data_IF_296047432772
#
_entry.id   IF_296047432772
#
_cell.length_a   1.000
_cell.length_b   1.000
_cell.length_c   1.000
_cell.angle_alpha   90.00
_cell.angle_beta   90.00
_cell.angle_gamma   90.00
#
_symmetry.space_group_name_H-M   'P 1'
#
loop_
_entity.id
_entity.type
_entity.pdbx_description
1 polymer ?
#
# COMPACT_ATOMS: atom_id res chain seq x y z
N UNK A 1 3.93 -10.05 15.30
CA UNK A 1 4.02 -9.18 14.43
C UNK A 1 4.72 -9.53 13.14
N UNK A 2 4.95 -9.35 11.66
CA UNK A 2 5.80 -9.87 10.91
C UNK A 2 5.92 -8.38 9.90
N UNK A 3 7.08 -7.93 9.67
CA UNK A 3 6.74 -6.98 8.38
C UNK A 3 6.10 -7.48 7.25
N UNK A 4 5.27 -6.50 6.45
CA UNK A 4 4.89 -6.77 5.06
C UNK A 4 5.79 -7.01 4.12
N UNK A 5 6.75 -6.74 3.83
CA UNK A 5 8.13 -6.78 3.34
C UNK A 5 8.80 -8.59 3.34
N UNK A 6 9.14 -8.58 4.65
CA UNK A 6 9.11 -9.87 4.57
C UNK A 6 8.17 -11.22 4.38
N UNK A 7 6.97 -11.18 4.74
CA UNK A 7 5.90 -12.05 4.59
C UNK A 7 5.72 -12.07 3.38
N UNK A 8 5.55 -10.70 2.33
CA UNK A 8 6.02 -11.00 0.91
C UNK A 8 7.04 -11.90 0.22
N UNK A 9 7.69 -11.85 0.40
CA UNK A 9 9.02 -12.09 -0.11
C UNK A 9 9.49 -13.94 0.39
N UNK A 10 8.89 -13.99 1.85
CA UNK A 10 8.73 -15.51 2.09
C UNK A 10 7.54 -16.36 1.12
N UNK A 11 6.49 -15.74 1.29
CA UNK A 11 5.20 -16.05 0.77
C UNK A 11 5.88 -16.25 -1.11
N UNK A 12 6.67 -15.42 -1.61
CA UNK A 12 7.26 -15.35 -2.80
C UNK A 12 7.80 -16.80 -3.34
N UNK A 13 9.08 -16.80 -2.04
CA UNK A 13 10.07 -17.96 -2.30
C UNK A 13 9.39 -19.31 -1.93
N UNK A 14 7.84 -19.51 -1.23
CA UNK A 14 7.66 -20.66 -0.74
C UNK A 14 6.63 -21.00 -2.45
N UNK A 15 5.97 -20.04 -3.30
CA UNK A 15 5.43 -20.21 -4.41
C UNK A 15 6.67 -20.72 -5.21
N UNK A 16 7.42 -20.28 -5.49
CA UNK A 16 8.55 -19.71 -6.73
C UNK A 16 9.63 -21.11 -6.45
N UNK A 17 9.23 -22.22 -5.08
CA UNK A 17 10.00 -23.42 -5.33
C UNK A 17 8.91 -24.50 -6.18
N UNK A 18 7.67 -24.14 -6.32
CA UNK A 18 6.61 -25.09 -6.74
C UNK A 18 6.51 -24.65 -8.39
N UNK A 19 6.79 -23.31 -8.19
CA UNK A 19 6.84 -22.27 -10.05
C UNK A 19 7.89 -21.98 -10.12
N UNK A 20 8.41 -22.65 -11.62
CA UNK A 20 10.10 -22.15 -12.06
C UNK A 20 9.59 -20.93 -12.59
N UNK A 21 8.50 -20.58 -13.32
CA UNK A 21 8.13 -19.15 -14.07
C UNK A 21 7.97 -18.15 -13.46
N UNK A 22 7.79 -18.35 -11.83
CA UNK A 22 8.05 -17.00 -11.37
C UNK A 22 9.57 -16.27 -10.76
N UNK A 23 9.98 -15.11 -11.36
CA UNK A 23 11.38 -14.62 -11.20
C UNK A 23 11.31 -13.36 -10.64
N UNK A 24 11.80 -13.27 -9.47
CA UNK A 24 12.23 -12.46 -8.25
C UNK A 24 13.66 -10.95 -9.01
N UNK A 25 13.02 -9.77 -9.61
CA UNK A 25 14.03 -8.99 -9.91
C UNK A 25 14.40 -7.54 -9.01
N UNK A 26 15.89 -7.37 -9.29
CA UNK A 26 16.28 -6.15 -8.10
C UNK A 26 16.83 -5.72 -8.20
N UNK A 27 17.70 -4.23 -7.56
CA UNK A 27 18.47 -3.23 -8.25
C UNK A 27 19.22 -3.13 -6.79
N UNK A 28 20.24 -3.67 -6.40
CA UNK A 28 21.20 -3.73 -5.69
C UNK A 28 20.62 -3.33 -4.05
N UNK A 29 19.24 -3.50 -4.10
CA UNK A 29 18.57 -3.55 -2.61
C UNK A 29 18.35 -4.88 -2.09
N UNK A 30 18.65 -5.70 -2.38
CA UNK A 30 18.73 -7.37 -1.98
C UNK A 30 18.05 -7.56 -0.52
N UNK A 31 19.10 -6.86 0.01
CA UNK A 31 19.05 -6.70 1.73
C UNK A 31 17.92 -5.84 2.06
N UNK A 32 17.40 -4.93 1.16
CA UNK A 32 16.68 -3.60 2.06
C UNK A 32 15.28 -4.80 1.58
N UNK A 33 15.13 -5.28 0.65
CA UNK A 33 13.97 -5.78 -0.13
C UNK A 33 13.34 -7.07 0.41
N UNK A 34 14.48 -7.64 1.47
CA UNK A 34 14.51 -9.34 1.96
C UNK A 34 14.32 -10.17 0.69
N UNK A 35 14.62 -10.46 -0.03
CA UNK A 35 15.60 -11.18 -1.20
C UNK A 35 16.15 -11.84 -0.94
N UNK A 36 17.11 -11.86 -0.01
CA UNK A 36 18.57 -12.87 0.46
C UNK A 36 18.33 -14.52 0.66
N UNK A 37 17.13 -15.00 1.01
CA UNK A 37 17.12 -16.02 1.03
C UNK A 37 16.36 -16.91 0.08
N UNK A 38 15.57 -15.74 -0.65
CA UNK A 38 15.09 -16.18 -2.43
C UNK A 38 16.49 -16.21 -3.52
N UNK A 39 17.28 -15.73 -3.32
CA UNK A 39 18.20 -15.39 -4.33
C UNK A 39 19.62 -16.50 -4.11
N UNK A 40 19.53 -16.82 -2.53
CA UNK A 40 19.97 -17.94 -2.10
C UNK A 40 19.85 -19.29 -2.55
N UNK A 41 18.75 -19.44 -2.65
CA UNK A 41 17.61 -20.57 -2.59
C UNK A 41 17.24 -20.78 -3.92
N UNK A 42 17.45 -19.90 -5.01
CA UNK A 42 16.80 -20.07 -6.33
C UNK A 42 17.17 -19.13 -7.21
N UNK A 43 18.97 -19.39 -7.25
CA UNK A 43 19.29 -18.52 -8.45
C UNK A 43 18.83 -18.16 -9.70
N UNK A 44 18.57 -19.07 -9.88
CA UNK A 44 18.20 -19.24 -11.73
C UNK A 44 17.04 -18.54 -11.52
N UNK A 45 16.04 -17.68 -10.67
CA UNK A 45 14.98 -17.42 -10.74
C UNK A 45 14.93 -16.04 -10.51
N UNK A 46 16.63 -15.24 -10.10
CA UNK A 46 16.63 -14.39 -9.27
C UNK A 46 17.58 -13.59 -10.27
N UNK A 47 17.41 -11.93 -10.75
CA UNK A 47 17.72 -10.98 -11.23
C UNK A 47 18.23 -10.30 -10.68
N UNK A 48 19.59 -9.35 -10.62
CA UNK A 48 20.04 -8.55 -9.64
C UNK A 48 20.49 -7.72 -11.08
N UNK A 49 19.98 -6.34 -11.42
CA UNK A 49 20.26 -5.36 -12.58
C UNK A 49 21.05 -4.36 -11.60
N UNK A 50 21.70 -4.73 -10.20
CA UNK A 50 22.62 -3.27 -10.13
C UNK A 50 21.76 -1.88 -9.93
N UNK A 51 22.08 -0.70 -9.72
CA UNK A 51 21.79 0.40 -9.50
C UNK A 51 20.83 1.19 -10.98
N UNK A 52 19.62 0.25 -11.19
CA UNK A 52 19.18 0.74 -12.70
C UNK A 52 18.27 0.79 -12.81
N UNK A 53 16.88 1.16 -11.89
CA UNK A 53 15.71 0.72 -11.62
C UNK A 53 14.94 0.62 -12.94
N UNK A 54 15.15 1.94 -13.94
CA UNK A 54 14.23 2.11 -15.53
C UNK A 54 14.93 0.64 -15.93
N UNK A 55 15.98 -0.02 -16.09
CA UNK A 55 16.53 -1.12 -17.10
C UNK A 55 16.05 -2.65 -16.10
N UNK A 56 15.65 -2.59 -14.46
CA UNK A 56 14.82 -3.21 -14.43
C UNK A 56 13.38 -3.54 -14.50
N UNK A 57 12.59 -2.40 -14.68
CA UNK A 57 11.19 -2.37 -15.36
C UNK A 57 11.41 -2.73 -17.15
N UNK A 58 12.29 -2.60 -17.52
CA UNK A 58 12.70 -3.26 -18.99
C UNK A 58 13.07 -5.20 -19.09
N UNK A 59 13.56 -5.03 -18.39
CA UNK A 59 13.77 -6.69 -18.27
C UNK A 59 12.78 -7.43 -17.84
N UNK A 60 11.82 -6.58 -16.57
CA UNK A 60 10.73 -7.54 -16.07
C UNK A 60 9.80 -7.79 -16.91
N UNK A 61 9.46 -6.41 -17.96
CA UNK A 61 8.46 -6.19 -18.78
C UNK A 61 9.10 -7.18 -19.91
N UNK A 62 10.04 -7.71 -20.39
CA UNK A 62 10.33 -8.41 -21.48
C UNK A 62 10.73 -10.12 -20.74
N UNK A 63 10.63 -10.59 -19.36
CA UNK A 63 10.44 -11.75 -19.11
C UNK A 63 8.74 -11.93 -18.57
N UNK A 64 8.33 -10.66 -18.57
CA UNK A 64 7.10 -11.08 -18.27
C UNK A 64 6.01 -11.13 -20.23
N UNK A 65 6.59 -10.63 -20.80
CA UNK A 65 6.35 -10.77 -22.59
C UNK A 65 6.82 -12.31 -22.94
N UNK A 66 7.78 -12.89 -22.08
CA UNK A 66 7.90 -14.24 -22.69
C UNK A 66 7.61 -15.50 -21.85
N UNK A 67 6.24 -14.92 -20.73
CA UNK A 67 5.36 -15.71 -20.34
C UNK A 67 6.01 -16.12 -18.50
N UNK A 68 6.77 -15.12 -18.35
CA UNK A 68 7.50 -15.34 -16.84
C UNK A 68 6.51 -14.67 -15.72
N UNK A 69 6.41 -14.57 -14.22
CA UNK A 69 5.77 -14.38 -13.62
C UNK A 69 6.65 -13.30 -12.91
N UNK A 70 6.92 -12.26 -12.89
CA UNK A 70 7.42 -11.46 -12.59
C UNK A 70 7.49 -10.70 -11.50
N UNK A 71 8.25 -10.39 -10.66
CA UNK A 71 8.39 -9.60 -9.42
C UNK A 71 9.34 -8.45 -8.93
N UNK A 72 9.49 -7.58 -9.68
CA UNK A 72 10.38 -6.55 -9.52
C UNK A 72 10.68 -5.90 -8.42
N UNK A 73 11.39 -5.74 -7.41
CA UNK A 73 11.53 -5.37 -6.26
C UNK A 73 12.23 -4.13 -5.79
N UNK A 74 12.11 -3.29 -5.08
CA UNK A 74 13.03 -2.65 -5.12
C UNK A 74 12.35 -1.20 -3.90
N UNK A 75 13.39 0.04 -3.61
CA UNK A 75 12.71 1.03 -2.96
C UNK A 75 11.25 1.89 -4.07
N UNK A 76 10.33 2.02 -3.31
CA UNK A 76 9.16 2.90 -3.83
C UNK A 76 9.63 3.89 -4.13
N UNK A 77 10.76 4.49 -3.74
CA UNK A 77 10.68 5.63 -4.53
C UNK A 77 11.44 6.54 -5.90
N UNK A 78 12.44 4.89 -5.29
CA UNK A 78 13.55 4.84 -6.60
C UNK A 78 12.37 4.33 -8.03
N UNK A 79 11.44 3.39 -7.87
CA UNK A 79 10.98 3.08 -8.74
C UNK A 79 9.92 4.11 -9.38
N UNK A 80 9.12 4.32 -8.26
CA UNK A 80 8.00 5.26 -9.04
C UNK A 80 8.74 6.66 -9.61
N UNK A 81 9.85 7.01 -9.04
CA UNK A 81 10.17 8.72 -9.75
C UNK A 81 11.35 8.58 -11.09
N UNK A 82 12.32 7.30 -10.74
CA UNK A 82 13.56 6.92 -11.50
C UNK A 82 12.63 6.54 -12.90
N UNK A 83 11.97 5.43 -12.52
CA UNK A 83 11.32 4.73 -13.82
C UNK A 83 10.19 4.85 -14.46
N UNK A 84 9.58 5.91 -13.79
CA UNK A 84 7.80 6.49 -13.62
C UNK A 84 7.80 6.07 -15.40
N UNK A 85 8.30 6.82 -16.63
CA UNK A 85 8.21 6.52 -17.80
C UNK A 85 8.41 5.12 -18.14
N UNK A 86 9.49 4.05 -18.23
CA UNK A 86 9.72 2.59 -18.32
C UNK A 86 7.70 1.86 -17.54
N UNK A 87 7.43 2.11 -16.51
CA UNK A 87 6.26 1.90 -15.80
C UNK A 87 5.08 1.95 -16.59
N UNK A 88 5.20 3.44 -16.98
CA UNK A 88 4.06 3.94 -17.97
C UNK A 88 3.69 3.05 -19.07
N UNK A 89 5.09 3.19 -19.92
CA UNK A 89 5.26 2.30 -21.25
C UNK A 89 5.26 1.30 -20.81
N UNK A 90 6.28 0.61 -20.35
CA UNK A 90 6.67 -1.10 -21.04
C UNK A 90 5.36 -1.81 -20.23
N UNK A 91 5.07 -1.51 -18.62
CA UNK A 91 4.26 -2.29 -18.20
C UNK A 91 2.63 -1.80 -18.20
N UNK A 92 2.44 -0.47 -17.54
CA UNK A 92 0.91 -0.02 -18.14
C UNK A 92 0.27 0.12 -19.42
N UNK A 93 0.79 0.40 -20.11
CA UNK A 93 0.62 0.66 -21.65
C UNK A 93 0.97 -0.69 -22.75
N UNK A 94 1.78 -1.17 -22.42
CA UNK A 94 1.81 -2.40 -23.17
C UNK A 94 1.11 -3.44 -22.45
N UNK A 95 0.36 -3.57 -21.03
CA UNK A 95 -0.54 -4.95 -20.45
C UNK A 95 0.68 -5.83 -20.31
N UNK A 96 2.13 -5.76 -19.60
CA UNK A 96 2.83 -6.56 -19.11
C UNK A 96 2.51 -6.84 -18.14
N UNK A 97 2.05 -8.18 -17.31
CA UNK A 97 1.79 -8.32 -15.66
C UNK A 97 2.98 -8.60 -14.71
N UNK A 98 3.25 -7.46 -14.50
CA UNK A 98 4.46 -7.44 -13.80
C UNK A 98 4.37 -6.61 -12.55
N UNK A 99 4.60 -7.38 -11.40
CA UNK A 99 4.43 -6.71 -10.09
C UNK A 99 5.37 -6.13 -9.41
N UNK A 100 4.92 -5.09 -9.46
CA UNK A 100 6.66 -3.93 -8.50
C UNK A 100 6.04 -4.01 -7.02
N UNK A 101 7.04 -4.00 -6.47
CA UNK A 101 7.12 -4.52 -5.03
C UNK A 101 7.94 -3.50 -4.65
N UNK A 102 7.10 -2.09 -4.35
CA UNK A 102 7.97 -0.48 -3.95
C UNK A 102 7.88 -0.65 -2.09
N UNK A 103 9.14 -1.18 -1.65
CA UNK A 103 9.38 -1.20 -0.33
C UNK A 103 9.38 0.05 0.27
N UNK A 104 9.54 0.34 1.59
CA UNK A 104 9.87 1.42 2.20
C UNK A 104 8.96 2.74 1.52
N UNK A 105 7.75 2.40 0.77
CA UNK A 105 7.12 3.52 0.57
C UNK A 105 6.62 4.61 1.60
N UNK A 106 6.13 5.86 1.34
CA UNK A 106 5.40 6.71 2.43
C UNK A 106 6.64 7.33 2.72
N UNK A 107 7.00 7.77 4.36
CA UNK A 107 7.83 7.66 5.00
C UNK A 107 8.81 6.55 5.99
N UNK A 108 8.69 5.45 5.92
CA UNK A 108 9.04 4.40 6.32
C UNK A 108 10.96 4.82 6.04
N UNK A 109 11.20 5.01 5.49
CA UNK A 109 12.72 5.34 5.41
C UNK A 109 13.46 6.40 6.85
N UNK A 110 12.31 7.19 7.11
CA UNK A 110 11.94 8.33 8.30
C UNK A 110 13.98 9.07 8.33
N UNK A 111 14.77 8.57 9.24
CA UNK A 111 15.80 9.37 9.10
C UNK A 111 17.08 9.51 7.86
N UNK A 112 16.32 8.86 6.94
CA UNK A 112 16.88 9.19 5.23
C UNK A 112 16.47 10.62 4.28
N UNK A 113 15.16 10.90 5.00
CA UNK A 113 14.24 12.25 4.33
C UNK A 113 14.03 12.03 3.20
N UNK A 114 13.89 13.02 2.89
CA UNK A 114 13.06 13.53 1.69
C UNK A 114 13.43 12.61 0.25
N UNK A 115 14.50 12.22 0.42
CA UNK A 115 15.61 11.31 -1.00
C UNK A 115 14.67 10.11 -1.05
N UNK A 116 14.44 9.70 0.20
CA UNK A 116 13.83 8.31 0.22
C UNK A 116 12.42 8.26 0.75
N UNK A 117 11.79 9.26 0.75
CA UNK A 117 10.65 9.32 0.89
C UNK A 117 9.48 9.38 0.10
N UNK A 118 8.38 7.98 0.28
CA UNK A 118 7.68 7.97 -1.36
C UNK A 118 6.22 8.38 -0.68
N UNK A 119 5.53 9.66 -1.33
CA UNK A 119 4.67 10.78 -0.51
C UNK A 119 3.76 10.88 -2.10
N UNK A 120 4.27 10.22 -3.20
CA UNK A 120 3.68 10.67 -4.43
C UNK A 120 3.25 9.43 -5.02
N UNK A 121 3.69 8.43 -5.27
CA UNK A 121 3.78 7.05 -5.73
C UNK A 121 2.20 6.75 -6.60
N UNK A 122 1.53 7.19 -4.83
CA UNK A 122 -0.05 6.33 -5.20
C UNK A 122 -0.98 7.44 -6.20
N UNK A 123 -0.59 8.75 -5.94
CA UNK A 123 -1.25 9.87 -6.86
C UNK A 123 -0.99 9.78 -8.19
N UNK A 124 0.19 9.35 -8.57
CA UNK A 124 1.05 9.33 -9.71
C UNK A 124 0.33 7.85 -10.25
N UNK A 125 0.60 6.62 -9.91
CA UNK A 125 0.73 4.96 -10.39
C UNK A 125 -0.97 5.01 -10.44
N UNK A 126 -1.54 5.49 -9.54
CA UNK A 126 -3.26 5.31 -9.79
C UNK A 126 -3.47 5.83 -11.14
N UNK A 127 -2.92 6.52 -11.48
CA UNK A 127 -3.49 7.66 -13.42
C UNK A 127 -3.59 6.47 -14.39
N UNK A 128 -2.20 5.47 -13.88
CA UNK A 128 -2.21 5.08 -15.60
C UNK A 128 -3.55 4.29 -15.94
N UNK A 129 -3.98 3.88 -17.06
CA UNK A 129 -4.31 2.87 -17.28
C UNK A 129 -4.44 1.81 -17.35
N UNK A 130 -5.04 0.58 -17.04
CA UNK A 130 -4.59 -0.29 -16.73
C UNK A 130 -3.47 -1.00 -15.32
N UNK A 131 -2.61 -0.13 -14.67
CA UNK A 131 -2.21 -0.20 -13.80
C UNK A 131 -2.97 -0.62 -12.14
N UNK A 132 -2.91 -1.47 -11.51
CA UNK A 132 -3.51 -2.03 -10.29
C UNK A 132 -2.86 -1.45 -9.41
N UNK A 133 -3.16 -0.99 -8.23
CA UNK A 133 -2.25 -0.36 -7.29
C UNK A 133 -2.91 -0.92 -5.70
N UNK A 134 -2.26 -1.51 -4.51
CA UNK A 134 -2.54 -1.68 -3.90
C UNK A 134 -1.71 -1.90 -2.35
N UNK A 135 -2.03 -1.50 -1.21
CA UNK A 135 -1.07 -1.50 -0.16
C UNK A 135 -1.97 -2.30 1.19
N UNK A 136 -1.24 -3.69 1.12
CA UNK A 136 -1.95 -4.60 2.14
C UNK A 136 -1.28 -3.99 3.55
N UNK A 137 -2.40 -4.08 4.30
CA UNK A 137 -2.29 -3.57 5.83
C UNK A 137 -1.83 -4.34 6.71
N UNK A 138 -1.59 -5.49 6.77
CA UNK A 138 -0.89 -6.76 7.65
C UNK A 138 -0.43 -7.73 7.05
N UNK A 139 0.54 -8.58 7.43
CA UNK A 139 1.22 -9.91 7.45
C UNK A 139 0.28 -10.66 6.62
N UNK A 140 -0.79 -10.89 6.78
CA UNK A 140 -1.98 -11.89 6.78
C UNK A 140 -2.42 -11.75 5.50
N UNK A 141 -2.82 -10.10 5.49
CA UNK A 141 -3.36 -9.62 3.52
C UNK A 141 -2.01 -9.62 3.08
N UNK A 142 -1.09 -9.48 3.08
CA UNK A 142 0.10 -9.32 2.41
C UNK A 142 0.35 -11.04 1.73
N UNK A 143 0.32 -11.95 2.62
CA UNK A 143 0.39 -13.51 2.54
C UNK A 143 -0.71 -13.77 1.38
N UNK A 144 -1.95 -13.42 1.50
CA UNK A 144 -3.08 -13.59 0.48
C UNK A 144 -2.93 -13.35 -1.14
N UNK A 145 -2.36 -11.50 -0.20
CA UNK A 145 -2.05 -10.72 -1.81
C UNK A 145 -1.11 -11.07 -2.95
N UNK A 146 0.16 -12.11 -2.60
CA UNK A 146 0.91 -12.64 -2.84
C UNK A 146 0.69 -13.73 -3.51
N UNK A 147 0.03 -14.98 -2.95
CA UNK A 147 -0.77 -15.95 -3.40
C UNK A 147 -1.60 -15.80 -4.74
N UNK A 148 -2.26 -14.50 -4.65
CA UNK A 148 -2.83 -14.21 -6.20
C UNK A 148 -2.83 -13.24 -6.60
N UNK A 149 -1.12 -12.07 -6.90
CA UNK A 149 -0.67 -11.86 -7.54
C UNK A 149 0.32 -12.74 -8.70
N UNK A 150 0.51 -13.90 -8.23
CA UNK A 150 1.36 -15.33 -8.57
C UNK A 150 0.76 -15.19 -10.44
N UNK A 151 -1.13 -15.37 -10.01
CA UNK A 151 -1.82 -15.44 -10.98
C UNK A 151 -2.68 -14.29 -11.88
N UNK A 152 -2.11 -13.26 -11.36
CA UNK A 152 -2.57 -11.69 -11.78
C UNK A 152 -2.38 -10.89 -13.67
N UNK A 153 -3.00 -11.40 -14.22
CA UNK A 153 -2.95 -10.85 -15.55
C UNK A 153 -2.80 -9.43 -15.98
N UNK A 154 -2.64 -8.72 -15.03
CA UNK A 154 -2.10 -7.28 -15.23
C UNK A 154 -1.07 -6.64 -13.94
N UNK A 155 -0.60 -5.50 -14.64
CA UNK A 155 0.75 -4.60 -13.79
C UNK A 155 0.39 -4.45 -12.83
N UNK A 156 1.01 -4.72 -11.94
CA UNK A 156 0.63 -4.30 -10.04
C UNK A 156 1.78 -3.40 -9.65
N UNK A 157 1.22 -2.33 -8.69
CA UNK A 157 2.21 -1.48 -8.00
C UNK A 157 1.35 -1.81 -6.27
N UNK A 158 2.50 -3.12 -5.44
CA UNK A 158 2.89 -3.24 -4.35
C UNK A 158 3.08 -2.35 -3.42
N UNK A 159 2.77 -1.70 -1.95
CA UNK A 159 3.63 -0.81 -1.87
C UNK A 159 3.29 -1.28 -0.47
N UNK A 160 4.84 -1.54 0.72
CA UNK A 160 5.03 -1.69 1.97
C UNK A 160 5.50 -0.94 2.60
N UNK A 161 5.68 -1.22 3.62
CA UNK A 161 6.24 -0.26 4.87
C UNK A 161 8.06 -1.39 4.95
N UNK A 162 8.69 -0.73 5.99
CA UNK A 162 10.23 -1.34 6.74
C UNK A 162 9.31 -2.22 7.81
N UNK A 163 9.05 -1.80 8.82
CA UNK A 163 8.75 -2.26 10.43
C UNK A 163 7.67 -3.61 10.38
N UNK A 164 8.03 -4.07 11.28
CA UNK A 164 6.86 -5.07 11.71
C UNK A 164 5.72 -4.28 11.91
N UNK A 165 4.70 -4.67 11.65
CA UNK A 165 3.33 -3.87 11.83
C UNK A 165 2.22 -5.01 12.72
N UNK A 166 1.84 -4.48 13.78
CA UNK A 166 1.17 -5.19 14.57
C UNK A 166 -0.29 -6.01 13.72
N UNK A 167 -0.80 -6.69 14.06
CA UNK A 167 -1.68 -7.58 13.30
C UNK A 167 -3.29 -6.76 13.23
N UNK A 168 -3.85 -6.47 12.56
CA UNK A 168 -5.03 -6.31 12.28
C UNK A 168 -6.22 -6.87 12.70
N UNK A 169 -5.87 -8.53 11.71
CA UNK A 169 -6.51 -9.52 11.74
C UNK A 169 -6.24 -10.32 12.91
N UNK A 170 -7.11 -11.29 13.75
CA UNK A 170 -6.80 -12.11 14.54
C UNK A 170 -7.37 -13.21 13.97
N UNK A 171 -7.01 -13.65 13.21
CA UNK A 171 -7.54 -14.89 12.28
C UNK A 171 -7.39 -14.36 10.96
N UNK A 172 -7.23 -15.64 9.79
CA UNK A 172 -7.13 -15.91 8.34
C UNK A 172 -8.90 -15.84 7.81
N UNK A 173 -9.69 -15.21 8.91
CA UNK A 173 -10.99 -15.15 8.64
C UNK A 173 -12.04 -13.90 8.02
N UNK A 174 -11.11 -13.27 7.48
CA UNK A 174 -11.04 -12.45 6.59
C UNK A 174 -11.03 -12.42 4.93
N UNK A 175 -12.07 -11.27 3.94
CA UNK A 175 -12.03 -11.84 2.22
C UNK A 175 -11.87 -11.27 2.04
N UNK A 176 -10.53 -11.71 1.31
CA UNK A 176 -9.71 -10.41 0.53
C UNK A 176 -9.61 -10.90 -1.38
N UNK A 177 -10.61 -9.93 -1.56
CA UNK A 177 -10.99 -9.49 -2.98
C UNK A 177 -10.30 -8.65 -3.58
N UNK A 178 -10.27 -8.84 -5.13
CA UNK A 178 -9.33 -7.56 -5.54
C UNK A 178 -10.82 -6.11 -5.85
N UNK A 179 -10.28 -4.98 -5.57
CA UNK A 179 -11.50 -4.06 -5.39
C UNK A 179 -12.30 -3.97 -4.63
N UNK A 180 -12.22 -4.71 -3.28
CA UNK A 180 -12.86 -5.10 -2.27
C UNK A 180 -11.84 -4.50 -0.91
N UNK A 181 -12.74 -3.60 -0.39
CA UNK A 181 -12.60 -2.79 1.05
C UNK A 181 -12.73 -4.18 1.98
N UNK A 182 -12.00 -3.97 3.60
CA UNK A 182 -12.28 -4.92 4.38
C UNK A 182 -13.08 -4.34 5.57
N UNK A 183 -14.00 -4.31 5.99
CA UNK A 183 -14.59 -3.89 7.67
C UNK A 183 -13.95 -4.67 8.24
N UNK A 184 -12.74 -3.57 8.72
CA UNK A 184 -11.94 -4.03 10.10
C UNK A 184 -13.30 -4.31 11.63
N UNK A 185 -13.98 -3.21 11.65
CA UNK A 185 -14.92 -3.04 12.52
C UNK A 185 -16.43 -2.23 11.90
N UNK A 186 -17.37 -2.31 12.52
CA UNK A 186 -18.54 -1.40 12.24
C UNK A 186 -18.42 -0.51 13.25
N UNK A 187 -19.20 0.72 12.68
CA UNK A 187 -19.76 1.77 13.59
C UNK A 187 -20.72 3.04 12.84
N UNK A 188 -21.48 3.87 13.47
CA UNK A 188 -22.77 4.10 12.94
C UNK A 188 -22.22 6.07 13.27
N UNK A 189 -21.35 6.72 13.74
CA UNK A 189 -21.08 7.99 14.14
C UNK A 189 -20.22 8.81 12.68
N UNK A 190 -19.12 7.88 12.67
CA UNK A 190 -18.29 8.06 11.23
C UNK A 190 -17.44 7.36 10.62
N UNK A 191 -17.05 7.16 9.17
CA UNK A 191 -16.15 6.12 9.04
C UNK A 191 -14.82 6.80 8.49
N UNK A 192 -13.65 5.54 9.24
CA UNK A 192 -12.33 5.95 9.28
C UNK A 192 -11.93 5.12 8.03
N UNK A 193 -11.26 5.56 7.09
CA UNK A 193 -10.91 4.88 5.50
C UNK A 193 -9.46 4.57 5.46
N UNK A 194 -8.65 3.47 5.67
CA UNK A 194 -7.33 3.54 6.00
C UNK A 194 -6.72 2.90 4.96
N UNK A 195 -5.45 3.01 4.38
CA UNK A 195 -4.62 1.64 3.59
C UNK A 195 -3.50 1.60 3.82
N UNK A 196 -3.00 0.30 3.96
CA UNK A 196 -1.72 0.10 4.49
C UNK A 196 -1.23 -0.14 5.90
N UNK A 197 -0.13 0.32 6.20
CA UNK A 197 -0.21 0.48 7.92
C UNK A 197 -0.75 1.18 8.62
N UNK A 198 -1.46 1.92 8.37
CA UNK A 198 -2.25 3.16 8.62
C UNK A 198 -3.18 2.57 9.31
N UNK A 199 -4.08 1.31 8.89
CA UNK A 199 -5.25 0.63 8.78
C UNK A 199 -5.16 0.68 10.24
N UNK A 200 -3.88 -0.16 10.75
CA UNK A 200 -4.05 -0.40 12.42
C UNK A 200 -4.05 0.37 13.17
N UNK A 201 -3.61 1.80 12.96
CA UNK A 201 -3.49 3.12 13.81
C UNK A 201 -5.50 3.42 13.89
N UNK A 202 -5.76 3.06 12.50
CA UNK A 202 -7.12 3.80 12.21
C UNK A 202 -8.36 2.45 13.38
N UNK A 203 -7.36 1.29 13.24
CA UNK A 203 -8.56 0.48 14.20
C UNK A 203 -8.45 0.92 15.74
N UNK A 204 -7.13 0.93 16.12
CA UNK A 204 -6.55 1.35 17.47
C UNK A 204 -7.25 2.94 17.92
N UNK A 205 -7.58 3.79 17.12
CA UNK A 205 -8.19 5.13 16.96
C UNK A 205 -10.19 4.96 17.40
N UNK A 206 -9.97 3.87 16.37
CA UNK A 206 -11.61 3.46 16.93
C UNK A 206 -11.91 2.48 18.10
N UNK A 207 -11.56 1.98 18.64
CA UNK A 207 -10.81 1.56 20.04
C UNK A 207 -11.15 2.41 21.11
N UNK A 208 -10.54 3.74 21.22
CA UNK A 208 -9.94 5.07 21.79
C UNK A 208 -11.23 5.50 21.73
N UNK A 209 -12.32 5.78 20.10
CA UNK A 209 -13.09 6.47 20.40
C UNK A 209 -14.04 6.01 20.98
N UNK A 210 -14.26 4.56 21.25
CA UNK A 210 -15.70 4.36 21.49
C UNK A 210 -15.43 3.67 23.27
N UNK A 211 -14.64 4.31 23.96
CA UNK A 211 -14.26 4.49 25.09
C UNK A 211 -15.11 6.21 25.54
N UNK A 212 -15.40 7.07 24.47
CA UNK A 212 -15.26 8.00 24.74
C UNK A 212 -17.02 8.00 24.21
N UNK A 213 -17.64 6.58 23.82
CA UNK A 213 -18.92 7.12 23.36
C UNK A 213 -19.19 7.17 22.06
N UNK A 214 -17.97 6.95 20.98
CA UNK A 214 -18.10 7.26 19.70
C UNK A 214 -17.82 6.18 18.89
N UNK A 215 -18.89 5.38 18.34
CA UNK A 215 -18.82 4.38 17.32
C UNK A 215 -18.34 5.06 15.55
N UNK A 216 -16.79 4.32 15.68
CA UNK A 216 -16.16 4.59 14.32
C UNK A 216 -16.18 3.56 13.71
N UNK A 217 -16.74 3.34 12.16
CA UNK A 217 -16.77 1.99 11.30
C UNK A 217 -15.18 2.45 11.14
N UNK A 218 -14.38 1.41 10.42
CA UNK A 218 -12.95 1.12 10.06
C UNK A 218 -13.10 0.47 8.96
N UNK A 219 -12.81 1.25 7.34
CA UNK A 219 -12.39 0.07 5.91
C UNK A 219 -11.08 0.23 5.62
N UNK A 220 -10.58 -1.17 5.81
CA UNK A 220 -9.12 -1.04 5.35
C UNK A 220 -9.24 -1.38 3.65
N UNK A 221 -9.17 -0.03 3.13
CA UNK A 221 -8.97 0.21 1.89
C UNK A 221 -7.49 -0.98 1.43
N UNK A 222 -7.21 -1.66 1.11
CA UNK A 222 -5.44 -2.28 0.63
C UNK A 222 -5.45 -1.87 -0.98
N UNK A 223 -6.38 -2.39 -1.37
CA UNK A 223 -6.90 -1.49 -3.11
C UNK A 223 -7.28 -0.55 -3.26
N UNK A 224 -6.53 0.62 -4.23
CA UNK A 224 -6.51 1.58 -3.72
C UNK A 224 -6.84 1.91 -5.64
N UNK A 225 -6.33 0.73 -7.01
CA UNK A 225 -7.18 0.35 -8.14
C UNK A 225 -7.05 -0.94 -8.37
N UNK A 226 -8.66 -1.59 -8.90
CA UNK A 226 -9.75 -1.02 -8.95
C UNK A 226 -9.79 -0.65 -7.17
N UNK A 227 -11.37 0.61 -6.70
CA UNK A 227 -11.56 0.62 -5.75
C UNK A 227 -12.61 0.55 -5.51
N UNK A 228 -13.39 0.27 -3.74
CA UNK A 228 -14.26 -0.08 -3.88
C UNK A 228 -15.27 0.99 -3.38
N UNK A 229 -15.58 1.98 -4.41
CA UNK A 229 -16.67 2.64 -4.70
C UNK A 229 -17.67 2.55 -3.63
N UNK A 230 -18.54 1.35 -4.44
CA UNK A 230 -19.61 0.96 -3.55
C UNK A 230 -19.80 1.05 -1.60
N UNK A 231 -18.48 0.47 -0.92
CA UNK A 231 -18.56 0.37 -0.09
C UNK A 231 -18.22 1.66 0.57
N UNK A 232 -17.42 2.86 -0.11
CA UNK A 232 -17.28 4.30 0.24
C UNK A 232 -18.37 5.22 0.16
N UNK A 233 -19.40 4.76 -1.22
CA UNK A 233 -20.96 5.65 -1.27
C UNK A 233 -22.14 4.80 0.31
N UNK A 234 -21.67 3.57 0.89
CA UNK A 234 -22.55 2.89 1.64
C UNK A 234 -21.74 3.69 2.79
N UNK A 235 -20.58 3.69 3.18
CA UNK A 235 -20.63 4.16 4.82
C UNK A 235 -20.33 5.96 4.46
N UNK A 236 -20.49 7.07 3.69
CA UNK A 236 -21.22 7.85 3.70
C UNK A 236 -22.81 8.36 3.66
N UNK A 237 -23.41 7.05 3.41
CA UNK A 237 -24.74 7.14 3.45
C UNK A 237 -24.95 6.39 4.83
N UNK A 238 -24.39 5.89 5.31
CA UNK A 238 -24.63 5.75 6.48
C UNK A 238 -24.34 6.30 7.97
N UNK A 239 -22.86 6.77 7.93
CA UNK A 239 -22.19 7.70 8.85
C UNK A 239 -22.08 9.30 8.57
N UNK A 240 -22.52 9.39 7.65
CA UNK A 240 -22.91 11.16 7.33
C UNK A 240 -21.11 11.80 7.13
N UNK A 241 -20.35 11.13 7.10
CA UNK A 241 -18.75 11.57 7.72
C UNK A 241 -17.61 10.59 7.58
N UNK A 242 -16.55 11.05 6.74
CA UNK A 242 -15.60 10.22 6.39
C UNK A 242 -14.50 10.48 6.89
N UNK A 243 -13.54 10.13 7.98
CA UNK A 243 -12.39 10.77 8.24
C UNK A 243 -11.06 9.55 7.26
N UNK A 244 -9.83 10.06 6.26
CA UNK A 244 -8.99 9.29 5.59
C UNK A 244 -7.58 9.10 6.11
N UNK A 245 -7.58 8.57 6.35
CA UNK A 245 -5.81 8.45 6.88
C UNK A 245 -5.24 7.54 5.90
N UNK A 246 -3.67 8.20 5.32
CA UNK A 246 -2.92 7.52 4.99
C UNK A 246 -0.90 8.09 5.04
N UNK A 247 -0.22 7.14 4.40
CA UNK A 247 1.16 7.75 4.60
C UNK A 247 1.69 8.10 3.45
N UNK A 248 0.81 9.20 3.17
CA UNK A 248 1.21 9.72 1.75
C UNK A 248 0.80 11.47 1.22
N UNK A 249 1.01 12.21 0.32
CA UNK A 249 0.54 13.74 0.37
C UNK A 249 -0.74 13.34 0.70
N UNK A 250 -1.28 14.63 1.50
CA UNK A 250 -2.80 14.94 1.06
C UNK A 250 -3.27 14.79 -0.56
N UNK A 251 -2.22 15.31 -1.30
CA UNK A 251 -2.78 15.20 -2.68
C UNK A 251 -2.71 13.80 -3.43
N UNK A 252 -3.71 14.04 -3.92
CA UNK A 252 -3.86 12.65 -5.21
C UNK A 252 -3.93 11.13 -4.88
N UNK A 253 -3.71 11.01 -3.16
CA UNK A 253 -4.18 9.36 -3.09
C UNK A 253 -5.30 9.08 -2.09
N UNK A 254 -5.67 8.71 -1.37
CA UNK A 254 -6.69 7.92 -0.51
C UNK A 254 -7.66 8.94 -0.22
N UNK A 255 -7.48 10.50 0.32
CA UNK A 255 -8.52 10.96 0.34
C UNK A 255 -9.01 11.50 -0.87
N UNK A 256 -8.27 12.07 -1.41
CA UNK A 256 -8.69 12.37 -2.94
C UNK A 256 -9.61 11.28 -3.52
N UNK A 257 -9.33 10.35 -3.59
CA UNK A 257 -10.22 9.20 -4.44
C UNK A 257 -11.44 9.13 -3.63
N UNK A 258 -11.72 9.30 -2.26
CA UNK A 258 -12.99 9.03 -1.39
C UNK A 258 -13.79 10.15 -2.10
N UNK A 259 -13.07 11.36 -2.18
CA UNK A 259 -13.55 12.97 -2.60
C UNK A 259 -14.43 12.31 -3.94
N UNK A 260 -13.39 11.95 -4.67
CA UNK A 260 -13.36 11.86 -5.82
C UNK A 260 -15.39 10.85 -6.52
N UNK A 261 -15.07 9.97 -5.51
CA UNK A 261 -16.24 9.11 -5.89
C UNK A 261 -17.57 9.77 -5.36
N UNK A 262 -17.60 10.35 -4.06
CA UNK A 262 -18.72 11.21 -3.06
C UNK A 262 -19.04 12.84 -3.87
N UNK A 263 -18.74 13.34 -5.43
CA UNK A 263 -18.55 14.03 -6.16
C UNK A 263 -20.00 14.44 -6.66
N UNK A 264 -20.79 13.62 -6.93
CA UNK A 264 -22.26 13.64 -6.92
C UNK A 264 -23.42 13.64 -5.82
N UNK A 265 -22.60 13.23 -4.36
CA UNK A 265 -23.52 13.18 -3.65
C UNK A 265 -22.18 13.11 -2.51
N UNK A 266 -22.11 14.37 -1.90
CA UNK A 266 -20.56 14.56 -0.74
C UNK A 266 -21.48 14.80 0.60
N UNK A 267 -20.83 14.22 1.52
CA UNK A 267 -20.37 14.23 2.82
C UNK A 267 -19.32 14.95 3.22
N UNK A 268 -19.33 15.52 4.33
CA UNK A 268 -18.00 16.52 5.06
C UNK A 268 -16.74 14.98 5.22
N UNK A 269 -15.31 15.36 3.95
CA UNK A 269 -14.29 14.38 4.30
C UNK A 269 -13.25 15.04 4.86
N UNK A 270 -12.90 14.45 5.99
CA UNK A 270 -11.43 15.13 6.14
C UNK A 270 -10.26 14.27 6.08
N UNK A 271 -8.88 14.51 5.36
CA UNK A 271 -7.76 13.80 4.72
C UNK A 271 -7.12 14.06 5.75
N UNK A 272 -6.38 13.10 6.58
CA UNK A 272 -5.20 12.85 7.23
C UNK A 272 -4.02 12.56 6.34
N UNK A 273 -3.25 12.93 6.13
CA UNK A 273 -1.74 12.61 5.49
C UNK A 273 -0.87 14.04 5.69
N UNK A 274 0.10 13.72 4.77
CA UNK A 274 1.24 14.46 4.76
C UNK A 274 1.06 16.04 4.26
N UNK A 275 0.44 17.29 4.76
CA UNK A 275 1.10 18.18 3.97
C UNK A 275 2.06 18.42 3.37
N UNK A 276 2.01 19.92 2.32
CA UNK A 276 2.77 20.05 1.30
C UNK A 276 3.78 20.96 2.35
N UNK A 277 5.04 20.03 2.87
CA UNK A 277 6.12 20.35 3.30
C UNK A 277 7.03 19.77 3.48
N UNK A 278 8.25 19.78 3.40
CA UNK A 278 9.32 18.70 3.23
C UNK A 278 9.10 18.08 5.23
N UNK A 279 9.07 16.70 4.75
CA UNK A 279 8.70 16.03 6.56
C UNK A 279 9.75 16.10 7.37
N UNK A 280 9.43 16.04 8.52
CA UNK A 280 10.35 15.84 9.37
C UNK A 280 11.28 14.94 9.24
N UNK A 281 12.04 14.70 9.97
CA UNK A 281 13.45 13.29 10.35
C UNK A 281 12.78 13.02 11.78
N UNK A 282 12.76 12.02 11.75
CA UNK A 282 12.36 10.63 12.91
C UNK A 282 12.57 9.67 12.26
N UNK A 283 12.27 9.05 13.33
CA UNK A 283 11.47 7.30 13.11
C UNK A 283 9.99 7.55 12.45
N UNK A 284 9.63 6.18 11.84
CA UNK A 284 8.27 6.33 11.46
C UNK A 284 7.13 6.65 12.67
N UNK A 285 7.54 6.08 13.39
CA UNK A 285 6.15 6.38 14.91
C UNK A 285 6.31 8.15 15.02
N UNK A 286 7.73 8.66 15.09
CA UNK A 286 7.68 9.91 15.67
C UNK A 286 6.71 10.86 14.65
N UNK A 287 7.34 10.42 13.65
CA UNK A 287 6.70 11.35 11.83
C UNK A 287 5.14 10.96 12.24
N UNK A 288 4.38 9.56 12.28
CA UNK A 288 3.27 9.30 12.61
C UNK A 288 2.64 10.55 13.76
N UNK A 289 3.45 10.34 14.70
CA UNK A 289 2.53 11.34 15.75
C UNK A 289 2.81 12.23 15.78
N UNK A 290 3.79 13.42 14.72
CA UNK A 290 4.01 14.76 14.56
C UNK A 290 2.86 15.13 13.60
N UNK A 291 2.59 13.82 12.59
CA UNK A 291 1.42 14.69 11.54
C UNK A 291 0.33 13.65 11.76
N UNK A 292 0.02 13.41 12.84
CA UNK A 292 -1.51 12.90 13.66
C UNK A 292 -1.69 11.64 12.71
N UNK A 293 -0.71 11.05 12.24
CA UNK A 293 -1.34 9.52 11.64
C UNK A 293 -1.29 8.45 12.70
N UNK A 294 -1.03 8.56 13.71
CA UNK A 294 -0.94 7.43 14.82
C UNK A 294 -2.60 7.57 15.32
N UNK A 295 -2.51 6.74 16.29
CA UNK A 295 -3.96 6.60 16.99
C UNK A 295 -4.45 7.53 17.21
N UNK A 296 -4.15 8.17 18.60
CA UNK A 296 -4.18 9.92 19.54
C UNK A 296 -3.96 10.91 18.10
N UNK A 297 -3.80 11.53 17.45
CA UNK A 297 -3.59 12.41 16.35
C UNK A 297 -5.08 12.09 14.90
N UNK A 298 -5.39 10.31 14.94
CA UNK A 298 -7.02 9.81 14.33
C UNK A 298 -8.18 10.83 15.32
N UNK A 299 -7.73 10.27 16.45
CA UNK A 299 -8.88 9.90 17.46
C UNK A 299 -9.12 11.90 17.64
N UNK A 300 -8.21 13.04 18.06
CA UNK A 300 -8.24 14.29 18.28
C UNK A 300 -8.98 15.01 16.86
N UNK A 301 -8.70 14.02 15.44
CA UNK A 301 -9.05 14.83 14.24
C UNK A 301 -10.64 13.93 14.39
N UNK A 302 -11.03 13.09 14.34
CA UNK A 302 -12.13 12.64 14.78
C UNK A 302 -13.34 13.57 15.49
N UNK A 303 -12.69 13.89 16.90
CA UNK A 303 -13.60 14.29 17.76
C UNK A 303 -14.23 15.72 17.15
N UNK A 304 -12.87 16.02 16.79
CA UNK A 304 -12.87 17.47 16.46
C UNK A 304 -13.77 17.85 15.64
N UNK A 305 -14.04 16.89 14.26
CA UNK A 305 -14.87 16.62 13.27
C UNK A 305 -16.60 16.44 13.18
N UNK A 306 -16.71 15.96 14.66
CA UNK A 306 -17.85 15.33 15.25
C UNK A 306 -18.42 17.02 15.61
N UNK A 307 -17.84 17.73 16.19
CA UNK A 307 -18.22 18.80 16.53
C UNK A 307 -19.01 20.23 15.82
#
# INVERSE_FOLDING_TARGET
>A
MIACRKQFTDTLLELARQDKDIIAVTTDARGSVTLGDFADALPEQFVECGIAEQDAVGISAGLAHSGKKVFCCGPACFYVARSLEQVKVDLAYSENPVTILGVSGGVAYGALGATHHSLHDIAVLRTFPGMTVCLPSDWRVTKELVKMLVDYDKPCYVRVGRAAVPDVYADDNFQFQVGKAITVCEGTDLTIVATGETVYHAWQAALLLKEQGVQARVLDCSWLKPFDEEAICKAARETGRIVTVEEHSQYGGLGAMVCEVLSEHPVPVRILGIPDENVVHGTNAEIFHHYGLDAEGIVKASLSFLK
#
